data_IF_970465801330
#
_entry.id   IF_970465801330
#
_cell.length_a   1.000
_cell.length_b   1.000
_cell.length_c   1.000
_cell.angle_alpha   90.00
_cell.angle_beta   90.00
_cell.angle_gamma   90.00
#
_symmetry.space_group_name_H-M   'P 1'
#
loop_
_entity.id
_entity.type
_entity.pdbx_description
1 polymer ?
#
# COMPACT_ATOMS: atom_id res chain seq x y z
N UNK A 1 -33.88 0.35 15.88
CA UNK A 1 -33.87 1.54 16.47
C UNK A 1 -32.45 2.64 16.70
N UNK A 2 -32.31 3.72 17.02
CA UNK A 2 -30.77 3.95 17.34
C UNK A 2 -30.15 3.22 17.83
N UNK A 3 -30.01 2.31 18.80
CA UNK A 3 -28.66 1.91 18.89
C UNK A 3 -28.12 0.64 17.77
N UNK A 4 -29.04 -0.19 17.47
CA UNK A 4 -28.54 -0.86 16.18
C UNK A 4 -27.60 0.27 15.15
N UNK A 5 -28.78 1.07 14.62
CA UNK A 5 -27.39 2.08 13.91
C UNK A 5 -26.14 2.72 14.15
N UNK A 6 -26.09 2.77 15.89
CA UNK A 6 -24.71 3.32 16.17
C UNK A 6 -23.85 1.64 16.34
N UNK A 7 -24.31 1.22 16.54
CA UNK A 7 -23.71 -0.30 16.87
C UNK A 7 -23.09 -0.60 15.05
N UNK A 8 -23.95 -0.95 14.13
CA UNK A 8 -23.71 -0.86 12.86
C UNK A 8 -22.09 0.29 12.53
N UNK A 9 -22.62 1.27 13.15
CA UNK A 9 -21.36 2.21 12.58
C UNK A 9 -20.44 2.24 12.92
N UNK A 10 -19.99 1.83 14.66
CA UNK A 10 -19.36 1.50 15.46
C UNK A 10 -18.23 0.58 14.65
N UNK A 11 -19.16 -0.54 14.39
CA UNK A 11 -18.59 -1.61 13.41
C UNK A 11 -17.51 -1.33 12.28
N UNK A 12 -18.38 -0.61 11.41
CA UNK A 12 -17.90 -0.25 10.12
C UNK A 12 -16.78 0.67 10.00
N UNK A 13 -16.67 1.97 11.32
CA UNK A 13 -15.95 2.75 11.57
C UNK A 13 -14.28 2.18 11.88
N UNK A 14 -14.52 0.42 12.48
CA UNK A 14 -13.28 -0.10 13.32
C UNK A 14 -12.92 -1.10 11.74
N UNK A 15 -13.52 -0.66 10.75
CA UNK A 15 -13.53 -2.07 9.80
C UNK A 15 -12.56 -0.73 9.10
N UNK A 16 -12.98 0.01 8.51
CA UNK A 16 -12.28 1.08 7.37
C UNK A 16 -10.83 1.59 8.41
N UNK A 17 -11.28 1.97 9.52
CA UNK A 17 -9.46 2.38 10.14
C UNK A 17 -8.59 0.70 10.21
N UNK A 18 -9.20 -0.58 10.32
CA UNK A 18 -7.95 -1.42 10.18
C UNK A 18 -7.45 -1.62 8.66
N UNK A 19 -8.31 -1.06 7.79
CA UNK A 19 -8.11 -0.96 6.27
C UNK A 19 -7.17 0.27 5.87
N UNK A 20 -7.16 1.03 6.59
CA UNK A 20 -6.45 2.09 6.15
C UNK A 20 -5.06 2.30 6.85
N UNK A 21 -5.36 1.63 8.40
CA UNK A 21 -3.71 0.98 8.85
C UNK A 21 -2.88 -0.05 8.00
N UNK A 22 -3.94 -1.12 7.23
CA UNK A 22 -2.97 -1.60 6.46
C UNK A 22 -2.93 -1.48 5.57
N UNK A 23 -3.36 -0.24 4.66
CA UNK A 23 -3.10 0.03 3.37
C UNK A 23 -1.52 0.63 3.57
N UNK A 24 -1.58 1.96 4.62
CA UNK A 24 -0.47 2.36 4.76
C UNK A 24 1.15 1.40 5.16
N UNK A 25 0.50 0.67 6.36
CA UNK A 25 1.23 -0.35 6.25
C UNK A 25 2.04 -1.02 5.12
N UNK A 26 1.45 -2.00 4.12
CA UNK A 26 1.95 -2.18 3.24
C UNK A 26 2.68 -1.15 2.11
N UNK A 27 2.46 0.08 1.77
CA UNK A 27 2.67 1.25 1.22
C UNK A 27 4.46 1.24 2.16
N UNK A 28 4.41 1.61 3.07
CA UNK A 28 5.62 1.54 4.21
C UNK A 28 6.76 0.80 3.69
N UNK A 29 6.20 -0.70 3.86
CA UNK A 29 7.12 -2.06 3.96
C UNK A 29 7.40 -2.10 2.23
N UNK A 30 6.69 -1.71 1.07
CA UNK A 30 7.15 -1.89 0.18
C UNK A 30 8.24 -0.55 -0.38
N UNK A 31 8.19 0.37 0.22
CA UNK A 31 8.95 1.48 0.00
C UNK A 31 10.74 0.74 1.00
N UNK A 32 10.46 0.11 2.43
CA UNK A 32 11.49 -0.34 2.89
C UNK A 32 12.03 -1.21 1.90
N UNK A 33 11.59 -2.25 1.24
CA UNK A 33 11.60 -3.44 0.38
C UNK A 33 12.61 -2.82 -0.81
N UNK A 34 12.23 -1.96 -1.73
CA UNK A 34 12.80 -1.54 -2.33
C UNK A 34 14.35 -0.75 -1.88
N UNK A 35 14.20 0.21 -0.95
CA UNK A 35 15.21 0.59 -0.07
C UNK A 35 16.64 -0.55 -0.04
N UNK A 36 15.91 -1.51 0.31
CA UNK A 36 16.50 -2.32 0.36
C UNK A 36 17.46 -3.29 -0.16
N UNK A 37 16.53 -3.25 -1.68
CA UNK A 37 16.61 -3.94 -2.91
C UNK A 37 17.65 -3.15 -4.06
N UNK A 38 17.11 -1.53 -3.86
CA UNK A 38 17.50 -0.87 -4.89
C UNK A 38 18.82 0.26 -3.99
N UNK A 39 18.70 0.38 -2.84
CA UNK A 39 19.04 1.60 -2.34
C UNK A 39 18.31 2.85 -2.31
N UNK A 40 18.94 4.02 -2.09
CA UNK A 40 17.97 5.23 -1.59
C UNK A 40 16.90 5.44 -3.15
N UNK A 41 15.98 5.25 -3.04
CA UNK A 41 14.84 5.77 -3.72
C UNK A 41 14.61 6.96 -4.03
N UNK A 42 14.68 7.20 -5.27
CA UNK A 42 14.03 8.88 -5.88
C UNK A 42 12.85 9.39 -5.21
N UNK A 43 12.34 10.57 -4.68
CA UNK A 43 11.07 11.21 -4.40
C UNK A 43 10.25 10.57 -4.86
N UNK A 44 10.31 10.84 -6.31
CA UNK A 44 8.92 10.79 -7.51
C UNK A 44 8.40 9.12 -7.01
N UNK A 45 9.39 8.04 -6.37
CA UNK A 45 8.80 6.92 -6.14
C UNK A 45 7.81 6.81 -4.59
N UNK A 46 8.54 7.59 -4.23
CA UNK A 46 8.07 7.60 -2.95
C UNK A 46 6.77 7.77 -2.48
N UNK A 47 6.64 9.53 -3.43
CA UNK A 47 5.27 10.15 -3.74
C UNK A 47 4.42 9.24 -4.80
N UNK A 48 4.75 8.50 -5.33
CA UNK A 48 3.94 7.81 -6.39
C UNK A 48 3.43 6.60 -5.39
N UNK A 49 3.94 5.92 -4.50
CA UNK A 49 3.71 4.98 -3.32
C UNK A 49 2.34 5.31 -2.52
N UNK A 50 2.97 6.47 -2.24
CA UNK A 50 2.01 7.61 -1.04
C UNK A 50 0.72 7.51 -1.84
N UNK A 51 0.34 7.92 -2.84
CA UNK A 51 -0.70 7.55 -3.23
C UNK A 51 -1.46 6.60 -4.68
N UNK A 52 -0.66 5.81 -4.44
CA UNK A 52 -1.36 4.59 -5.03
C UNK A 52 -2.06 3.90 -4.73
N UNK A 53 -3.28 3.15 -5.38
CA UNK A 53 -4.44 2.27 -4.74
C UNK A 53 -3.56 1.42 -4.00
N UNK A 54 -4.74 0.52 -3.25
CA UNK A 54 -4.51 -0.79 -2.59
C UNK A 54 -3.50 -2.04 -3.25
N UNK A 55 -5.07 -2.39 -4.71
CA UNK A 55 -4.20 -3.15 -6.02
C UNK A 55 -2.79 -2.84 -6.45
N UNK A 56 -2.91 -1.77 -6.53
CA UNK A 56 -0.76 -1.38 -7.44
C UNK A 56 0.05 -1.82 -6.23
N UNK A 57 -0.05 -1.18 -4.99
CA UNK A 57 0.43 -1.73 -4.09
C UNK A 57 1.06 -2.81 -3.75
N UNK A 58 -0.41 -3.82 -3.77
CA UNK A 58 -0.15 -5.16 -3.48
C UNK A 58 0.68 -5.70 -5.05
N UNK A 59 0.64 -5.70 -6.10
CA UNK A 59 1.09 -5.97 -7.37
C UNK A 59 2.62 -5.54 -6.98
N UNK A 60 2.61 -4.16 -7.06
CA UNK A 60 4.59 -4.03 -6.23
C UNK A 60 4.85 -4.67 -5.36
N UNK A 61 4.41 -5.34 -3.96
CA UNK A 61 4.80 -5.39 -3.33
C UNK A 61 5.07 -7.41 -3.82
N UNK A 62 4.70 -8.06 -5.01
CA UNK A 62 5.04 -9.03 -5.35
C UNK A 62 6.13 -8.70 -6.47
N UNK A 63 5.94 -8.27 -7.00
CA UNK A 63 7.10 -7.54 -8.20
C UNK A 63 8.55 -7.47 -7.23
N UNK A 64 8.59 -6.52 -6.03
CA UNK A 64 9.61 -6.12 -5.89
C UNK A 64 10.31 -7.35 -5.34
N UNK A 65 10.32 -8.38 -5.44
CA UNK A 65 11.00 -9.66 -4.58
C UNK A 65 11.62 -10.40 -5.63
N UNK A 66 11.49 -9.86 -7.17
CA UNK A 66 11.91 -10.97 -8.28
C UNK A 66 12.77 -9.81 -9.66
N UNK A 67 11.83 -8.26 -9.69
CA UNK A 67 12.31 -7.61 -10.33
C UNK A 67 13.34 -7.05 -11.02
N UNK A 68 14.28 -7.11 -11.93
CA UNK A 68 15.55 -7.06 -12.08
C UNK A 68 16.16 -5.21 -12.07
N UNK A 69 15.10 -4.54 -11.48
CA UNK A 69 15.27 -2.71 -11.25
C UNK A 69 14.05 -2.48 -10.25
N UNK A 70 14.17 -0.97 -9.99
CA UNK A 70 13.12 -0.21 -9.78
C UNK A 70 12.18 0.14 -10.62
N UNK A 71 12.66 0.26 -12.20
CA UNK A 71 11.49 0.67 -12.57
C UNK A 71 10.53 -0.25 -13.10
N UNK A 72 11.39 -1.88 -13.44
CA UNK A 72 10.49 -2.83 -13.34
C UNK A 72 9.16 -3.18 -12.46
N UNK A 73 9.42 -2.86 -11.44
CA UNK A 73 8.65 -3.04 -10.07
C UNK A 73 7.01 -2.14 -10.58
N UNK A 74 7.67 -1.19 -11.30
CA UNK A 74 5.95 0.15 -11.46
C UNK A 74 5.82 -0.18 -12.61
N UNK A 75 5.85 -1.06 -13.60
CA UNK A 75 5.66 -0.94 -15.13
C UNK A 75 3.82 -1.52 -14.98
N UNK A 76 3.42 -1.07 -16.08
CA UNK A 76 1.88 -0.85 -16.08
C UNK A 76 1.30 -2.48 -16.07
N UNK A 77 0.57 -2.66 -15.38
CA UNK A 77 -0.43 -3.92 -15.18
C UNK A 77 -1.40 -4.10 -16.61
N UNK A 78 -0.56 -5.15 -17.20
CA UNK A 78 -1.51 -5.28 -18.34
C UNK A 78 -3.07 -5.96 -18.39
#
# INVERSE_FOLDING_TARGET
>A
GLSDRLEEWATEYKAEGRQEGRQEGERLALQRLLTKRFGAIPAAYTDRISTASEAEVEVWLERVLDAPSLEAVFEPMA
#
